data_IF_831154672815
#
_entry.id   IF_831154672815
#
_cell.length_a   1.000
_cell.length_b   1.000
_cell.length_c   1.000
_cell.angle_alpha   90.00
_cell.angle_beta   90.00
_cell.angle_gamma   90.00
#
_symmetry.space_group_name_H-M   'P 1'
#
loop_
_entity.id
_entity.type
_entity.pdbx_description
1 polymer ?
#
# COMPACT_ATOMS: atom_id res chain seq x y z
N UNK A 1 -19.43 5.44 -11.26
CA UNK A 1 -18.18 5.95 -11.31
C UNK A 1 -17.73 5.98 -13.14
N UNK A 2 -17.50 6.84 -13.50
CA UNK A 2 -17.22 7.06 -14.95
C UNK A 2 -15.45 7.68 -15.38
N UNK A 3 -14.88 6.94 -16.01
CA UNK A 3 -13.93 8.05 -16.44
C UNK A 3 -13.64 9.01 -17.54
N UNK A 4 -13.76 9.84 -17.72
CA UNK A 4 -13.42 11.00 -18.68
C UNK A 4 -12.06 10.73 -19.64
N UNK A 5 -12.54 10.78 -20.75
CA UNK A 5 -11.51 11.40 -21.55
C UNK A 5 -10.66 12.80 -21.62
N UNK A 6 -11.59 13.83 -21.22
CA UNK A 6 -11.49 14.86 -21.39
C UNK A 6 -11.82 15.51 -20.00
N UNK A 7 -11.77 16.61 -19.69
CA UNK A 7 -12.18 17.40 -18.83
C UNK A 7 -13.39 17.95 -19.16
N UNK A 8 -14.56 18.30 -18.30
CA UNK A 8 -15.88 18.56 -19.12
C UNK A 8 -16.12 20.27 -19.13
N UNK A 9 -16.57 20.76 -20.21
CA UNK A 9 -16.69 22.39 -20.36
C UNK A 9 -17.00 22.91 -18.96
N UNK A 10 -15.87 23.93 -18.84
CA UNK A 10 -15.73 25.38 -17.36
C UNK A 10 -15.09 24.41 -16.27
N UNK A 11 -14.71 23.76 -16.79
CA UNK A 11 -13.49 22.89 -15.38
C UNK A 11 -12.12 23.52 -15.89
N UNK A 12 -11.37 23.71 -14.52
CA UNK A 12 -10.23 24.56 -14.65
C UNK A 12 -9.23 23.85 -13.57
N UNK A 13 -8.16 24.09 -13.55
CA UNK A 13 -7.39 23.35 -12.76
C UNK A 13 -6.96 24.46 -11.58
N UNK A 14 -7.39 24.06 -10.38
CA UNK A 14 -7.23 25.30 -8.98
C UNK A 14 -5.94 24.63 -7.70
N UNK A 15 -5.42 23.64 -8.47
CA UNK A 15 -4.16 23.22 -7.96
C UNK A 15 -3.65 21.52 -8.13
N UNK A 16 -2.51 21.68 -8.16
CA UNK A 16 -1.75 20.81 -8.52
C UNK A 16 -0.93 20.14 -7.50
N UNK A 17 -0.71 18.74 -7.15
CA UNK A 17 0.19 18.01 -6.12
C UNK A 17 0.67 17.01 -7.16
N UNK A 18 2.48 17.59 -6.70
CA UNK A 18 3.32 16.74 -7.55
C UNK A 18 4.32 16.60 -6.34
N UNK A 19 4.44 15.28 -5.47
CA UNK A 19 5.13 14.82 -4.48
C UNK A 19 6.73 14.85 -5.04
N UNK A 20 6.91 14.90 -6.41
CA UNK A 20 8.12 14.53 -6.99
C UNK A 20 8.86 16.38 -6.90
N UNK A 21 8.06 17.12 -6.70
CA UNK A 21 8.30 18.68 -7.10
C UNK A 21 8.24 19.47 -5.72
N UNK A 22 7.22 18.94 -5.45
CA UNK A 22 6.82 19.96 -3.31
C UNK A 22 7.55 18.79 -2.87
N UNK A 23 9.03 19.21 -2.00
CA UNK A 23 9.59 18.46 -1.14
C UNK A 23 9.55 18.64 0.09
N UNK A 24 8.00 19.52 0.47
CA UNK A 24 7.83 19.90 1.69
C UNK A 24 6.25 18.72 2.04
N UNK A 25 5.49 18.95 0.65
CA UNK A 25 4.38 17.61 0.92
C UNK A 25 5.20 16.66 0.90
N UNK A 26 6.02 16.01 0.45
CA UNK A 26 6.58 15.12 0.15
C UNK A 26 7.41 14.56 1.73
N UNK A 27 8.28 15.48 2.00
CA UNK A 27 8.61 14.77 3.75
C UNK A 27 6.97 15.23 4.71
N UNK A 28 5.79 15.90 4.19
CA UNK A 28 4.94 15.96 5.80
C UNK A 28 4.43 14.26 4.98
N UNK A 29 3.94 13.99 3.78
CA UNK A 29 3.37 12.77 3.79
C UNK A 29 4.00 11.56 4.12
N UNK A 30 5.58 11.62 4.54
CA UNK A 30 6.47 10.33 4.96
C UNK A 30 6.17 10.22 5.80
N UNK A 31 6.32 11.65 7.00
CA UNK A 31 6.50 11.68 8.28
C UNK A 31 4.69 11.44 8.59
N UNK A 32 3.68 11.51 8.27
CA UNK A 32 2.46 11.13 8.41
C UNK A 32 2.09 9.42 8.46
N UNK A 33 2.91 8.96 7.15
CA UNK A 33 3.07 7.90 7.10
C UNK A 33 4.05 7.04 8.20
N UNK A 34 4.79 7.16 8.91
CA UNK A 34 5.61 7.02 10.04
C UNK A 34 5.07 7.21 10.97
N UNK A 35 4.08 8.25 11.43
CA UNK A 35 3.45 8.48 12.60
C UNK A 35 2.59 6.97 12.70
N UNK A 36 1.71 6.91 11.48
CA UNK A 36 0.79 5.74 11.11
C UNK A 36 1.44 4.35 11.62
N UNK A 37 2.35 3.81 10.85
CA UNK A 37 3.77 3.03 11.24
C UNK A 37 3.61 2.96 12.30
N UNK A 38 4.10 4.28 13.54
CA UNK A 38 4.34 3.95 15.06
C UNK A 38 2.76 4.11 15.77
N UNK A 39 1.76 3.80 15.16
CA UNK A 39 0.58 4.03 16.28
C UNK A 39 0.03 2.68 15.69
N UNK A 40 0.49 1.97 14.59
CA UNK A 40 0.46 0.48 14.29
C UNK A 40 1.05 -0.56 15.39
N UNK A 41 1.83 0.17 15.27
CA UNK A 41 3.08 -1.37 15.38
C UNK A 41 3.21 -0.79 17.12
N UNK A 42 3.17 -0.25 17.62
CA UNK A 42 3.40 0.15 19.54
C UNK A 42 2.52 -0.68 20.24
N UNK A 43 1.10 -0.98 19.76
CA UNK A 43 0.22 -1.08 20.44
C UNK A 43 -0.12 -2.86 20.24
N UNK A 44 0.60 -2.80 19.13
CA UNK A 44 0.49 -4.72 18.42
C UNK A 44 1.97 -5.21 19.08
N UNK A 45 2.96 -4.82 19.06
CA UNK A 45 4.04 -4.74 20.00
C UNK A 45 3.55 -5.21 21.22
N UNK A 46 2.55 -4.80 22.10
CA UNK A 46 2.18 -5.21 22.77
C UNK A 46 1.24 -6.34 23.35
N UNK A 47 0.85 -6.69 22.27
CA UNK A 47 -0.25 -8.01 22.27
C UNK A 47 0.68 -9.21 21.74
N UNK A 48 1.46 -8.86 20.53
CA UNK A 48 2.69 -10.28 19.92
C UNK A 48 3.43 -9.85 20.13
N UNK A 49 4.23 -9.31 21.28
CA UNK A 49 5.86 -8.97 21.08
C UNK A 49 6.85 -9.57 19.91
N UNK A 50 7.61 -8.71 19.83
CA UNK A 50 8.53 -8.44 18.23
C UNK A 50 9.72 -9.58 18.72
N UNK A 51 9.95 -9.68 19.98
CA UNK A 51 10.59 -10.84 20.59
C UNK A 51 10.21 -12.40 20.04
N UNK A 52 8.89 -12.46 20.43
CA UNK A 52 8.51 -13.74 19.80
C UNK A 52 8.71 -14.12 18.78
N UNK A 53 9.02 -13.14 17.65
CA UNK A 53 9.55 -13.99 16.36
C UNK A 53 10.82 -14.09 15.87
N UNK A 54 11.91 -13.85 17.16
CA UNK A 54 13.24 -14.02 16.73
C UNK A 54 13.60 -15.35 18.46
N UNK A 55 13.08 -14.95 19.11
CA UNK A 55 13.00 -16.36 20.81
C UNK A 55 12.46 -17.44 19.98
N UNK A 56 11.21 -17.96 19.51
CA UNK A 56 10.74 -18.88 19.33
C UNK A 56 11.67 -19.55 18.10
N UNK A 57 12.74 -19.31 17.70
CA UNK A 57 13.87 -19.95 16.65
C UNK A 57 14.99 -20.29 17.57
N UNK A 58 15.33 -21.72 16.98
CA UNK A 58 16.11 -22.40 17.82
C UNK A 58 17.47 -22.68 16.44
N UNK A 59 17.80 -21.81 15.31
CA UNK A 59 18.53 -21.81 14.28
C UNK A 59 18.68 -20.40 13.92
N UNK A 60 19.48 -19.84 13.34
CA UNK A 60 19.62 -18.34 12.87
C UNK A 60 19.30 -18.88 11.68
N UNK A 61 18.76 -19.80 10.57
CA UNK A 61 18.04 -19.76 9.02
C UNK A 61 17.03 -19.92 9.78
N UNK A 62 16.60 -20.29 10.13
CA UNK A 62 14.84 -19.85 10.80
C UNK A 62 14.49 -18.41 10.91
N UNK A 63 15.75 -17.35 10.89
CA UNK A 63 15.31 -16.46 11.13
C UNK A 63 15.56 -15.93 9.89
N UNK A 64 16.57 -16.14 9.65
CA UNK A 64 17.10 -16.15 7.83
C UNK A 64 15.88 -16.29 6.58
N UNK A 65 15.28 -17.04 6.65
CA UNK A 65 14.24 -17.52 5.81
C UNK A 65 13.01 -16.38 6.07
N UNK A 66 12.49 -16.01 7.31
CA UNK A 66 12.01 -14.98 8.06
C UNK A 66 12.14 -13.64 6.97
N UNK A 67 13.27 -13.31 7.08
CA UNK A 67 13.61 -11.81 6.21
C UNK A 67 13.83 -12.02 4.75
N UNK A 68 14.11 -13.07 4.04
CA UNK A 68 13.74 -13.56 2.72
C UNK A 68 12.14 -13.33 2.22
N UNK A 69 11.84 -14.19 3.20
CA UNK A 69 10.39 -14.12 2.91
C UNK A 69 9.50 -12.66 3.46
N UNK A 70 9.79 -12.26 4.02
CA UNK A 70 9.46 -10.79 4.23
C UNK A 70 10.10 -9.76 2.75
N UNK A 71 10.85 -9.83 2.65
CA UNK A 71 11.63 -9.33 1.79
C UNK A 71 10.78 -9.14 0.09
N UNK A 72 10.83 -10.60 -0.28
CA UNK A 72 9.86 -11.38 -1.26
C UNK A 72 8.43 -10.80 -1.25
N UNK A 73 7.66 -11.12 -0.20
CA UNK A 73 6.59 -10.65 -0.03
C UNK A 73 6.42 -8.96 -0.15
N UNK A 74 7.53 -8.06 0.39
CA UNK A 74 7.28 -6.94 0.72
C UNK A 74 7.39 -6.51 -1.14
N UNK A 75 7.87 -6.80 -1.83
CA UNK A 75 7.97 -6.80 -3.24
C UNK A 75 6.55 -7.47 -4.73
N UNK A 76 5.97 -8.69 -4.02
CA UNK A 76 4.88 -9.37 -4.51
C UNK A 76 3.77 -8.38 -4.19
N UNK A 77 3.85 -7.75 -2.52
CA UNK A 77 3.00 -6.66 -2.44
C UNK A 77 2.46 -5.43 -2.85
N UNK A 78 4.08 -4.97 -3.45
CA UNK A 78 3.77 -3.80 -4.00
C UNK A 78 3.21 -4.23 -5.42
N UNK A 79 3.30 -5.13 -6.40
CA UNK A 79 3.15 -5.46 -7.33
C UNK A 79 1.47 -5.33 -7.59
N UNK A 80 0.76 -6.06 -6.50
CA UNK A 80 -0.12 -6.56 -6.10
C UNK A 80 -1.28 -5.14 -6.05
N UNK A 81 -0.62 -4.80 -5.21
CA UNK A 81 -1.19 -3.19 -4.33
C UNK A 81 -1.50 -2.73 -6.10
N UNK A 82 -0.41 -2.21 -7.14
CA UNK A 82 -0.67 -1.32 -8.11
C UNK A 82 -1.33 -1.98 -8.93
N UNK A 83 -1.70 -3.28 -8.79
CA UNK A 83 -2.19 -4.05 -10.00
C UNK A 83 -4.23 -4.07 -9.67
N UNK A 84 -4.29 -3.69 -8.35
CA UNK A 84 -5.36 -3.47 -7.70
C UNK A 84 -6.53 -2.29 -7.81
N UNK A 85 -5.01 -1.09 -8.09
CA UNK A 85 -5.21 0.11 -8.35
C UNK A 85 -5.77 0.43 -9.69
N UNK A 86 -5.62 -0.63 -10.93
CA UNK A 86 -5.21 -0.64 -12.60
C UNK A 86 -7.00 -1.43 -12.07
N UNK A 87 -6.81 -2.57 -11.76
CA UNK A 87 -8.29 -3.01 -11.72
C UNK A 87 -9.51 -2.09 -11.19
N UNK A 88 -9.09 -1.35 -10.53
CA UNK A 88 -10.38 -0.37 -9.98
C UNK A 88 -10.70 0.68 -10.97
N UNK A 89 -9.01 1.38 -11.58
CA UNK A 89 -9.54 2.30 -12.53
C UNK A 89 -10.00 1.50 -13.51
N UNK A 90 -10.32 0.50 -14.19
CA UNK A 90 -10.86 -0.46 -15.04
C UNK A 90 -11.98 -0.58 -14.74
N UNK A 91 -12.52 -1.03 -13.81
CA UNK A 91 -14.15 -0.62 -13.24
C UNK A 91 -14.82 0.39 -13.12
N UNK A 92 -13.83 1.63 -12.93
CA UNK A 92 -14.35 3.14 -13.14
C UNK A 92 -14.76 3.36 -14.42
N UNK A 93 -13.79 2.56 -15.78
CA UNK A 93 -13.84 3.00 -16.82
C UNK A 93 -13.22 3.09 -17.68
N UNK A 94 -11.58 3.39 -16.92
CA UNK A 94 -10.39 3.62 -18.01
C UNK A 94 -9.82 2.74 -18.66
N UNK A 95 -9.87 3.10 -19.84
CA UNK A 95 -9.52 2.25 -21.02
C UNK A 95 -8.26 1.52 -21.11
N UNK A 96 -7.08 2.36 -20.52
CA UNK A 96 -5.61 2.13 -20.41
C UNK A 96 -5.22 2.80 -18.79
N UNK A 97 -4.86 1.65 -18.60
CA UNK A 97 -3.97 1.58 -17.12
C UNK A 97 -2.51 1.51 -17.71
N UNK A 98 -1.34 2.58 -17.15
CA UNK A 98 -0.23 2.44 -17.60
C UNK A 98 0.74 2.16 -16.10
N UNK A 99 1.62 0.75 -16.01
CA UNK A 99 2.23 0.35 -14.89
C UNK A 99 3.50 1.06 -15.28
N UNK A 100 4.26 2.03 -14.19
CA UNK A 100 5.83 2.32 -13.98
C UNK A 100 6.31 1.93 -12.57
N UNK A 101 7.48 2.08 -12.45
CA UNK A 101 8.13 2.29 -11.28
C UNK A 101 9.07 3.24 -11.78
N UNK A 102 9.24 4.13 -10.77
CA UNK A 102 10.37 5.49 -10.89
C UNK A 102 11.66 5.10 -10.10
N UNK A 103 12.02 4.18 -9.67
CA UNK A 103 12.77 3.82 -8.73
C UNK A 103 12.56 4.16 -7.69
N UNK A 104 12.01 5.18 -6.63
CA UNK A 104 11.17 5.32 -5.16
C UNK A 104 9.81 4.34 -5.54
N UNK A 105 9.05 4.60 -6.00
CA UNK A 105 7.59 4.30 -6.42
C UNK A 105 7.30 3.58 -7.60
N UNK A 106 6.66 2.06 -7.19
CA UNK A 106 5.43 1.75 -8.07
C UNK A 106 4.46 2.41 -8.45
N UNK A 107 4.13 2.66 -9.56
CA UNK A 107 2.57 3.45 -9.81
C UNK A 107 1.67 2.84 -10.96
N UNK A 108 0.47 2.50 -10.72
CA UNK A 108 -0.89 2.68 -11.75
C UNK A 108 -1.25 3.78 -11.92
N UNK A 109 -1.43 4.18 -13.47
CA UNK A 109 -1.92 5.34 -13.60
C UNK A 109 -2.57 5.15 -15.57
N UNK A 110 -3.30 6.66 -15.54
CA UNK A 110 -4.11 6.88 -16.55
C UNK A 110 -4.16 8.24 -17.16
N UNK A 111 -4.27 8.60 -18.39
CA UNK A 111 -4.87 9.66 -18.76
C UNK A 111 -6.28 10.09 -18.56
N UNK A 112 -6.86 9.30 -18.11
CA UNK A 112 -8.83 9.54 -17.89
C UNK A 112 -8.54 10.64 -16.38
N UNK A 113 -9.60 11.43 -16.76
CA UNK A 113 -10.37 12.28 -15.63
C UNK A 113 -11.22 11.39 -15.07
N UNK A 114 -11.04 11.28 -13.23
CA UNK A 114 -12.07 10.96 -12.50
C UNK A 114 -12.92 11.98 -11.57
N UNK A 115 -13.74 11.61 -11.64
CA UNK A 115 -15.11 12.10 -10.57
C UNK A 115 -14.22 11.87 -8.95
N UNK A 116 -14.98 13.23 -8.17
CA UNK A 116 -13.94 12.46 -7.00
C UNK A 116 -14.55 11.12 -5.79
N UNK A 117 -15.47 10.89 -6.26
CA UNK A 117 -16.05 9.04 -5.72
C UNK A 117 -15.11 8.34 -6.38
N UNK A 118 -15.04 8.37 -8.14
CA UNK A 118 -14.11 7.31 -8.69
C UNK A 118 -12.73 7.30 -7.86
N UNK A 119 -12.42 8.93 -7.75
CA UNK A 119 -11.07 9.09 -7.27
C UNK A 119 -10.72 8.11 -6.08
N UNK A 120 -11.50 8.38 -4.89
CA UNK A 120 -11.78 7.87 -3.50
C UNK A 120 -11.51 6.88 -4.02
N UNK A 121 -12.59 5.56 -4.43
CA UNK A 121 -12.76 4.74 -4.82
C UNK A 121 -11.62 3.94 -4.69
N UNK A 122 -10.64 4.03 -6.54
CA UNK A 122 -9.52 4.18 -6.63
C UNK A 122 -8.48 4.51 -5.91
N UNK A 123 -8.03 5.20 -5.10
CA UNK A 123 -7.36 5.03 -4.01
C UNK A 123 -7.11 4.14 -2.47
N UNK A 124 -8.82 4.08 -2.32
CA UNK A 124 -8.83 3.28 -1.06
C UNK A 124 -8.84 1.96 -1.12
N UNK A 125 -9.13 1.44 -3.05
CA UNK A 125 -9.17 -0.38 -2.85
C UNK A 125 -8.41 -1.15 -2.64
N UNK A 126 -6.94 -0.71 -2.69
CA UNK A 126 -6.16 -1.55 -2.38
C UNK A 126 -6.20 -1.72 -0.86
N UNK A 127 -5.65 -0.52 -0.16
CA UNK A 127 -6.63 -0.03 1.32
C UNK A 127 -7.02 -1.15 2.11
N UNK A 128 -7.98 -1.42 1.59
CA UNK A 128 -9.39 -2.29 1.96
C UNK A 128 -9.43 -3.49 1.44
N UNK A 129 -8.91 -4.15 0.46
CA UNK A 129 -8.74 -5.42 -0.44
C UNK A 129 -7.75 -6.24 0.54
N UNK A 130 -6.26 -5.48 0.52
CA UNK A 130 -5.36 -5.79 1.12
C UNK A 130 -5.77 -6.07 2.51
N UNK A 131 -6.00 -4.68 3.22
CA UNK A 131 -6.29 -4.82 4.81
C UNK A 131 -6.79 -5.93 5.44
N UNK A 132 -8.15 -5.99 4.81
CA UNK A 132 -8.79 -7.53 5.32
C UNK A 132 -8.07 -8.68 5.06
N UNK A 133 -7.91 -9.05 3.85
CA UNK A 133 -6.76 -10.14 3.26
C UNK A 133 -5.97 -10.44 3.91
N UNK A 134 -4.69 -9.59 4.48
CA UNK A 134 -3.83 -9.27 5.12
C UNK A 134 -4.12 -9.39 6.47
N UNK A 135 -5.33 -8.98 7.19
CA UNK A 135 -5.83 -9.12 8.46
C UNK A 135 -5.87 -10.82 8.64
N UNK A 136 -6.98 -11.34 7.66
CA UNK A 136 -7.41 -12.39 7.77
C UNK A 136 -6.25 -13.71 7.70
N UNK A 137 -5.67 -13.71 6.79
CA UNK A 137 -4.11 -14.10 6.80
C UNK A 137 -3.25 -13.90 8.24
N UNK A 138 -3.26 -12.74 8.94
CA UNK A 138 -2.50 -12.74 10.28
C UNK A 138 -2.84 -13.64 10.96
N UNK A 139 -4.37 -14.04 11.01
CA UNK A 139 -5.12 -14.48 12.46
C UNK A 139 -5.02 -15.88 12.39
N UNK A 140 -4.70 -16.29 11.09
CA UNK A 140 -4.44 -18.07 10.06
C UNK A 140 -2.86 -18.05 10.24
N UNK A 141 -1.92 -17.75 10.30
CA UNK A 141 -0.45 -17.72 10.32
C UNK A 141 0.00 -18.06 11.95
N UNK A 142 1.12 -18.80 12.11
CA UNK A 142 1.34 -18.75 13.72
C UNK A 142 2.01 -17.65 13.95
N UNK A 143 2.10 -17.51 15.43
CA UNK A 143 2.23 -16.41 16.15
C UNK A 143 3.83 -16.01 15.65
N UNK A 144 4.81 -17.26 15.52
CA UNK A 144 5.84 -16.52 14.69
C UNK A 144 6.03 -15.93 13.41
N UNK A 145 5.35 -15.81 12.70
CA UNK A 145 5.24 -15.40 11.45
C UNK A 145 4.32 -14.06 11.72
N UNK A 146 3.56 -13.69 12.58
CA UNK A 146 2.57 -13.04 12.83
C UNK A 146 3.41 -11.51 11.84
N UNK A 147 4.39 -10.90 12.22
CA UNK A 147 5.23 -9.89 11.69
C UNK A 147 5.50 -10.01 10.72
N UNK A 148 5.91 -10.96 10.35
CA UNK A 148 6.29 -11.31 8.24
C UNK A 148 5.03 -10.60 7.75
N UNK A 149 3.66 -11.12 8.05
CA UNK A 149 2.11 -10.22 7.58
C UNK A 149 2.04 -9.10 7.96
N UNK A 150 1.69 -8.64 9.41
CA UNK A 150 1.88 -7.68 9.88
C UNK A 150 2.89 -6.61 9.35
N UNK A 151 3.95 -6.52 8.98
CA UNK A 151 4.88 -5.57 8.39
C UNK A 151 4.42 -5.52 7.01
N UNK A 152 3.74 -6.46 6.14
CA UNK A 152 3.07 -6.25 5.04
C UNK A 152 1.86 -5.43 4.84
N UNK A 153 1.28 -5.58 6.07
CA UNK A 153 -0.26 -4.97 6.14
C UNK A 153 0.34 -3.27 6.85
N UNK A 154 1.28 -3.08 7.55
CA UNK A 154 1.25 -1.53 7.84
C UNK A 154 1.76 -0.68 7.05
N UNK A 155 2.46 -2.11 5.69
CA UNK A 155 2.94 -0.72 4.23
C UNK A 155 1.57 -0.37 3.76
N UNK A 156 0.79 -1.51 4.08
CA UNK A 156 -0.78 -0.56 3.21
C UNK A 156 -1.31 0.20 3.95
N UNK A 157 -1.41 0.51 4.62
CA UNK A 157 -1.99 1.71 5.30
C UNK A 157 -0.71 2.70 4.93
#
# INVERSE_FOLDING_TARGET
MKAFGSLPDGYREICSVDLKKDKKAAVCVNLLAIAIAVILVLPMNAVVPFYRSLVSQTDIKDILIKYVVLLVLMVLYVILHELVHGVAMRTCGTKKVKYGFNGMYAFAGSDDYYDKTAYIFIALAPIVLWGVVLAVVNILVPAEWFWVIYIIQVLNL
#
